data_IF_142001221730
#
_entry.id   IF_142001221730
#
_cell.length_a   1.000
_cell.length_b   1.000
_cell.length_c   1.000
_cell.angle_alpha   90.00
_cell.angle_beta   90.00
_cell.angle_gamma   90.00
#
_symmetry.space_group_name_H-M   'P 1'
#
loop_
_entity.id
_entity.type
_entity.pdbx_description
1 polymer ?
#
# COMPACT_ATOMS: atom_id res chain seq x y z
N UNK A 1 16.21 -7.94 -10.58
CA UNK A 1 15.61 -8.01 -10.82
C UNK A 1 15.19 -8.26 -12.60
N UNK A 2 14.13 -9.12 -12.80
CA UNK A 2 13.59 -8.90 -14.05
C UNK A 2 12.19 -8.00 -13.78
N UNK A 3 11.98 -6.92 -15.22
CA UNK A 3 10.89 -6.45 -15.18
C UNK A 3 9.99 -6.61 -16.06
N UNK A 4 8.81 -7.41 -16.35
CA UNK A 4 7.56 -7.66 -16.67
C UNK A 4 6.84 -6.41 -17.11
N UNK A 5 6.88 -6.43 -18.38
CA UNK A 5 5.98 -5.31 -19.36
C UNK A 5 4.94 -6.10 -20.03
N UNK A 6 4.33 -5.21 -20.77
CA UNK A 6 3.03 -5.79 -21.44
C UNK A 6 1.71 -4.83 -21.18
N UNK A 7 1.52 -3.95 -20.89
CA UNK A 7 0.26 -3.27 -20.24
C UNK A 7 -0.56 -3.93 -19.87
N UNK A 8 -2.08 -3.96 -20.28
CA UNK A 8 -2.86 -4.75 -20.31
C UNK A 8 -3.29 -6.35 -21.23
N UNK A 9 -2.26 -6.39 -22.26
CA UNK A 9 -2.09 -7.25 -23.01
C UNK A 9 -1.76 -8.62 -22.60
N UNK A 10 -2.52 -9.48 -22.26
CA UNK A 10 -2.13 -10.66 -21.57
C UNK A 10 -0.80 -11.55 -22.45
N UNK A 11 -0.68 -11.50 -23.78
CA UNK A 11 0.28 -12.00 -24.93
C UNK A 11 1.42 -11.42 -24.36
N UNK A 12 1.12 -10.13 -24.73
CA UNK A 12 2.45 -9.28 -24.80
C UNK A 12 3.43 -9.90 -22.80
N UNK A 13 2.66 -9.71 -22.51
CA UNK A 13 3.16 -10.19 -20.73
C UNK A 13 3.74 -11.38 -20.37
N UNK A 14 2.96 -12.45 -20.94
CA UNK A 14 3.68 -13.91 -21.32
C UNK A 14 4.49 -13.99 -22.28
N UNK A 15 4.85 -13.10 -23.28
CA UNK A 15 5.85 -13.28 -24.26
C UNK A 15 6.99 -13.09 -23.49
N UNK A 16 6.96 -11.39 -22.95
CA UNK A 16 8.25 -10.75 -21.68
C UNK A 16 8.77 -11.63 -20.81
N UNK A 17 7.45 -12.48 -19.86
CA UNK A 17 8.00 -13.10 -18.96
C UNK A 17 8.79 -14.62 -19.15
N UNK A 18 8.57 -15.36 -20.54
CA UNK A 18 9.44 -16.18 -21.19
C UNK A 18 10.88 -16.04 -21.22
N UNK A 19 10.72 -14.40 -21.93
CA UNK A 19 12.32 -14.00 -22.39
C UNK A 19 12.57 -13.60 -20.99
N UNK A 20 12.18 -13.00 -20.05
CA UNK A 20 12.95 -12.78 -18.70
C UNK A 20 13.14 -13.95 -17.92
N UNK A 21 12.66 -14.97 -18.06
CA UNK A 21 12.68 -16.03 -17.39
C UNK A 21 13.87 -16.93 -18.26
N UNK A 22 14.73 -16.75 -18.99
CA UNK A 22 15.38 -17.13 -19.95
C UNK A 22 16.83 -16.81 -18.76
N UNK A 23 17.07 -15.51 -18.56
CA UNK A 23 17.62 -14.96 -17.59
C UNK A 23 17.52 -14.83 -16.14
N UNK A 24 18.72 -15.57 -15.73
CA UNK A 24 19.28 -15.53 -14.03
C UNK A 24 18.65 -14.72 -13.32
N UNK A 25 17.25 -13.96 -13.02
CA UNK A 25 17.37 -13.23 -12.01
C UNK A 25 17.07 -13.67 -10.41
N UNK A 26 17.36 -12.96 -9.83
CA UNK A 26 16.93 -13.08 -8.17
C UNK A 26 15.65 -12.79 -8.14
N UNK A 27 14.71 -12.75 -8.43
CA UNK A 27 13.49 -11.68 -8.42
C UNK A 27 12.80 -11.51 -9.68
N UNK A 28 11.63 -11.45 -10.07
CA UNK A 28 10.74 -10.63 -11.18
C UNK A 28 9.92 -9.56 -10.06
N UNK A 29 9.95 -8.25 -10.80
CA UNK A 29 9.02 -7.40 -10.58
C UNK A 29 7.52 -7.62 -11.53
N UNK A 30 6.56 -6.49 -11.59
CA UNK A 30 5.61 -6.39 -12.50
C UNK A 30 5.22 -5.10 -12.41
N UNK A 31 5.51 -4.41 -13.79
CA UNK A 31 5.96 -3.30 -14.20
C UNK A 31 4.17 -2.91 -15.04
N UNK A 32 3.98 -1.66 -15.15
CA UNK A 32 3.31 -0.80 -15.94
C UNK A 32 1.88 -0.99 -15.18
N UNK A 33 1.69 -1.36 -13.81
CA UNK A 33 0.47 -1.39 -13.13
C UNK A 33 0.07 -0.14 -11.96
N UNK A 34 -0.91 0.08 -12.02
CA UNK A 34 -0.89 1.32 -11.17
C UNK A 34 -0.75 2.52 -12.02
N UNK A 35 -0.90 2.52 -13.12
CA UNK A 35 -0.88 3.41 -13.91
C UNK A 35 -2.27 4.24 -14.98
N UNK A 36 -3.56 4.04 -14.23
CA UNK A 36 -4.62 4.24 -14.29
C UNK A 36 -5.49 3.59 -14.98
N UNK A 37 -5.73 2.00 -15.10
CA UNK A 37 -6.41 0.78 -15.00
C UNK A 37 -7.41 0.82 -13.89
N UNK A 38 -8.07 0.14 -14.07
CA UNK A 38 -9.59 0.26 -13.29
C UNK A 38 -8.74 -1.55 -12.62
N UNK A 39 -9.26 -1.94 -11.39
CA UNK A 39 -8.91 -3.15 -10.55
C UNK A 39 -9.31 -3.94 -11.17
N UNK A 40 -10.05 -3.86 -11.88
CA UNK A 40 -11.00 -5.70 -13.15
C UNK A 40 -8.96 -5.98 -14.21
N UNK A 41 -9.33 -5.21 -14.30
CA UNK A 41 -7.99 -5.15 -15.58
C UNK A 41 -6.52 -5.26 -14.50
N UNK A 42 -6.45 -5.08 -13.34
CA UNK A 42 -5.32 -5.21 -12.96
C UNK A 42 -5.33 -6.71 -12.40
N UNK A 43 -6.17 -7.47 -11.70
CA UNK A 43 -6.56 -8.44 -11.82
C UNK A 43 -6.41 -9.66 -12.54
N UNK A 44 -7.16 -9.14 -13.84
CA UNK A 44 -6.91 -9.80 -14.93
C UNK A 44 -5.61 -10.34 -15.27
N UNK A 45 -4.81 -9.04 -15.38
CA UNK A 45 -3.12 -9.54 -15.80
C UNK A 45 -2.52 -10.22 -14.97
N UNK A 46 -2.55 -10.29 -13.56
CA UNK A 46 -1.99 -10.30 -12.21
C UNK A 46 -2.55 -12.28 -12.17
N UNK A 47 -3.77 -12.10 -12.20
CA UNK A 47 -4.41 -13.31 -12.53
C UNK A 47 -3.78 -14.79 -13.72
N UNK A 48 -3.74 -13.98 -14.69
CA UNK A 48 -2.82 -14.77 -15.96
C UNK A 48 -1.22 -14.84 -15.20
N UNK A 49 -0.73 -13.81 -14.81
CA UNK A 49 1.06 -13.59 -14.60
C UNK A 49 1.53 -14.88 -13.57
N UNK A 50 0.61 -14.88 -12.60
CA UNK A 50 0.97 -15.37 -11.40
C UNK A 50 0.72 -17.26 -11.28
N UNK A 51 0.45 -17.84 -12.05
CA UNK A 51 0.66 -19.00 -12.67
C UNK A 51 1.62 -19.47 -13.04
N UNK A 52 1.87 -18.87 -13.97
CA UNK A 52 3.10 -18.99 -15.27
C UNK A 52 3.99 -18.20 -14.31
N UNK A 53 4.57 -17.79 -13.17
CA UNK A 53 5.84 -17.33 -12.75
C UNK A 53 6.44 -18.27 -12.01
N UNK A 54 7.82 -18.30 -11.92
CA UNK A 54 8.18 -19.11 -10.77
C UNK A 54 7.95 -19.16 -9.39
N UNK A 55 7.30 -20.27 -9.04
CA UNK A 55 6.79 -19.92 -7.47
C UNK A 55 8.34 -20.00 -6.69
N UNK A 56 9.56 -19.92 -6.80
CA UNK A 56 10.65 -20.22 -6.35
C UNK A 56 11.45 -18.72 -6.18
N UNK A 57 10.92 -17.70 -7.03
CA UNK A 57 11.44 -16.43 -7.01
C UNK A 57 10.36 -15.81 -7.05
N UNK A 58 11.04 -14.24 -6.08
CA UNK A 58 10.06 -13.29 -5.32
C UNK A 58 9.15 -12.73 -6.87
N UNK A 59 8.24 -12.16 -6.27
CA UNK A 59 7.07 -11.70 -7.22
C UNK A 59 6.85 -9.84 -6.78
N UNK A 60 7.36 -9.02 -6.97
CA UNK A 60 7.49 -7.84 -6.53
C UNK A 60 6.29 -6.84 -7.65
N UNK A 61 4.93 -5.80 -7.18
CA UNK A 61 4.30 -5.73 -7.56
C UNK A 61 4.60 -4.31 -7.06
N UNK A 62 5.08 -3.18 -8.43
CA UNK A 62 5.81 -1.95 -8.49
C UNK A 62 4.70 -1.00 -7.95
N UNK A 63 4.36 -0.02 -7.56
CA UNK A 63 3.90 1.00 -7.18
C UNK A 63 1.89 0.93 -6.60
N UNK A 64 1.41 -0.37 -6.43
CA UNK A 64 0.45 -0.43 -6.11
C UNK A 64 0.26 -0.41 -4.02
N UNK A 65 -0.57 -0.09 -3.90
CA UNK A 65 -0.54 0.39 -2.31
C UNK A 65 -1.71 0.94 -1.41
N UNK A 66 -3.02 0.96 -1.80
CA UNK A 66 -4.26 0.64 -0.81
C UNK A 66 -4.05 -0.74 -0.25
N UNK A 67 -4.32 -0.49 1.23
CA UNK A 67 -4.62 -2.13 2.07
C UNK A 67 -5.36 -3.04 1.48
N UNK A 68 -6.35 -2.96 0.61
CA UNK A 68 -7.15 -4.00 0.15
C UNK A 68 -6.67 -4.37 -1.16
N UNK A 69 -6.02 -3.18 -1.73
CA UNK A 69 -5.68 -3.93 -3.49
C UNK A 69 -4.00 -4.36 -2.82
N UNK A 70 -3.33 -4.63 -1.65
CA UNK A 70 -2.65 -5.22 -1.53
C UNK A 70 -3.14 -6.74 -1.11
N UNK A 71 -3.69 -6.55 -0.37
CA UNK A 71 -4.77 -7.80 -0.05
C UNK A 71 -5.24 -8.84 -1.43
N UNK A 72 -5.66 -8.14 -2.59
CA UNK A 72 -6.38 -8.39 -3.47
C UNK A 72 -5.27 -9.11 -4.42
N UNK A 73 -3.90 -8.68 -4.00
CA UNK A 73 -2.51 -9.01 -4.89
C UNK A 73 -2.14 -10.18 -4.13
N UNK A 74 -2.09 -9.97 -3.06
CA UNK A 74 -1.61 -11.17 -1.91
C UNK A 74 -2.45 -12.30 -2.56
N UNK A 75 -3.79 -11.88 -2.49
CA UNK A 75 -4.50 -13.66 -2.67
C UNK A 75 -4.28 -14.02 -4.18
N UNK A 76 -3.62 -13.39 -5.09
CA UNK A 76 -3.27 -14.05 -6.45
C UNK A 76 -1.62 -14.20 -6.44
N UNK A 77 -0.97 -13.77 -5.46
CA UNK A 77 0.09 -14.19 -5.37
C UNK A 77 1.22 -13.69 -5.19
N UNK A 78 1.10 -12.32 -4.81
CA UNK A 78 2.26 -11.16 -5.12
C UNK A 78 3.04 -11.36 -3.56
N UNK A 79 4.02 -11.39 -3.96
CA UNK A 79 5.46 -11.54 -2.53
C UNK A 79 6.00 -9.97 -1.61
N UNK A 80 5.65 -8.82 -2.92
CA UNK A 80 6.23 -7.81 -2.50
C UNK A 80 5.57 -6.54 -3.38
N UNK A 81 5.77 -5.45 -2.51
CA UNK A 81 4.77 -4.26 -2.66
C UNK A 81 5.84 -2.70 -2.11
N UNK A 82 5.74 -2.18 -3.51
CA UNK A 82 6.11 -0.55 -2.74
C UNK A 82 5.05 0.80 -3.10
N UNK A 83 4.88 1.63 -2.20
CA UNK A 83 3.47 2.57 -2.14
C UNK A 83 4.20 3.82 -1.62
N UNK A 84 3.87 4.98 -2.00
CA UNK A 84 3.53 6.42 -1.36
C UNK A 84 2.71 6.52 -0.47
N UNK A 85 1.39 6.33 -0.85
CA UNK A 85 -0.36 5.77 -0.11
C UNK A 85 0.19 6.10 1.31
N UNK A 86 0.37 4.91 1.82
CA UNK A 86 0.31 5.25 3.30
C UNK A 86 1.12 6.45 3.90
N UNK A 87 2.35 7.14 3.16
CA UNK A 87 2.62 8.45 3.72
C UNK A 87 2.54 9.49 3.40
N UNK A 88 1.60 9.79 1.97
CA UNK A 88 1.03 10.60 1.15
C UNK A 88 -0.43 11.02 1.92
N UNK A 89 -1.41 9.99 2.11
CA UNK A 89 -2.47 9.87 2.84
C UNK A 89 -1.95 10.30 4.48
N UNK A 90 -1.17 9.69 4.97
CA UNK A 90 -1.02 10.52 6.66
C UNK A 90 -0.95 12.44 6.50
N UNK A 91 0.24 12.32 5.64
CA UNK A 91 0.53 13.77 5.48
C UNK A 91 -0.88 14.56 5.11
N UNK A 92 -1.85 14.53 4.61
CA UNK A 92 -3.01 14.67 3.88
C UNK A 92 -4.11 14.50 4.93
N UNK A 93 -3.94 14.11 6.26
CA UNK A 93 -4.88 13.81 7.60
C UNK A 93 -5.99 12.39 7.43
N UNK A 94 -5.24 11.67 6.18
CA UNK A 94 -6.46 10.08 5.55
C UNK A 94 -5.59 9.19 6.29
N UNK A 95 -6.13 8.51 7.43
CA UNK A 95 -5.36 7.79 8.38
C UNK A 95 -6.24 6.28 8.44
N UNK A 96 -4.90 5.25 7.81
CA UNK A 96 -5.87 3.81 8.27
C UNK A 96 -5.72 3.41 9.31
N UNK A 97 -7.42 2.62 9.87
CA UNK A 97 -7.81 2.25 11.13
C UNK A 97 -7.82 0.74 10.46
N UNK A 98 -8.21 0.37 11.71
CA UNK A 98 -8.58 -1.78 11.62
C UNK A 98 -10.14 -1.24 11.38
N UNK A 99 -10.89 -0.20 11.60
CA UNK A 99 -12.21 0.35 11.49
C UNK A 99 -12.45 0.90 10.05
N UNK A 100 -11.29 0.80 9.36
CA UNK A 100 -11.39 1.98 8.17
C UNK A 100 -10.84 3.10 8.03
N UNK A 101 -11.08 4.45 6.99
CA UNK A 101 -10.17 5.67 6.79
C UNK A 101 -10.09 6.20 8.40
N UNK A 102 -9.89 6.87 8.82
CA UNK A 102 -9.99 8.33 9.64
C UNK A 102 -9.67 9.25 8.71
N UNK A 103 -10.40 10.29 9.00
CA UNK A 103 -10.01 11.46 8.25
C UNK A 103 -9.84 12.54 9.80
N UNK A 104 -8.57 12.37 10.00
CA UNK A 104 -8.24 13.12 11.42
C UNK A 104 -8.86 14.66 11.49
N UNK A 105 -8.65 15.40 10.45
CA UNK A 105 -9.25 16.94 10.22
C UNK A 105 -10.57 17.10 11.29
N UNK A 106 -11.38 15.89 10.41
CA UNK A 106 -13.01 16.12 10.80
C UNK A 106 -13.38 16.68 12.26
N UNK A 107 -14.55 17.56 12.24
CA UNK A 107 -14.91 18.74 13.67
C UNK A 107 -15.38 17.44 14.75
N UNK A 108 -15.67 16.19 14.00
CA UNK A 108 -15.85 14.86 15.40
C UNK A 108 -14.93 14.51 16.22
N UNK A 109 -13.38 14.92 15.84
CA UNK A 109 -12.12 14.29 16.23
C UNK A 109 -11.59 15.80 17.11
N UNK A 110 -12.17 16.38 17.60
CA UNK A 110 -12.20 17.62 18.14
C UNK A 110 -11.85 17.53 19.74
N UNK A 111 -12.51 16.45 19.99
CA UNK A 111 -12.15 16.27 21.59
C UNK A 111 -12.26 15.02 21.98
N UNK A 112 -11.69 13.93 21.00
CA UNK A 112 -11.48 12.68 20.49
C UNK A 112 -10.77 12.48 21.61
N UNK A 113 -10.66 11.57 22.99
CA UNK A 113 -9.67 11.65 23.53
C UNK A 113 -8.51 10.00 23.10
N UNK A 114 -9.99 9.10 22.57
CA UNK A 114 -9.21 8.14 22.12
C UNK A 114 -7.57 8.01 21.07
N UNK A 115 -7.20 7.44 20.73
CA UNK A 115 -5.91 6.85 20.07
C UNK A 115 -6.63 6.66 18.58
N UNK A 116 -5.43 7.38 17.74
CA UNK A 116 -5.93 7.22 16.12
C UNK A 116 -6.45 5.74 16.03
N UNK A 117 -6.40 4.81 16.44
CA UNK A 117 -6.68 3.33 16.36
C UNK A 117 -6.64 2.74 17.59
N UNK A 118 -7.39 1.87 18.10
CA UNK A 118 -7.48 1.36 19.61
C UNK A 118 -7.01 0.21 19.30
N UNK A 119 -7.31 -0.71 17.95
CA UNK A 119 -5.84 -2.18 18.06
C UNK A 119 -4.70 -1.60 17.82
N UNK A 120 -4.28 -0.69 17.26
CA UNK A 120 -2.35 -0.78 17.48
C UNK A 120 -2.06 0.38 18.36
N UNK A 121 -0.59 -0.42 18.83
CA UNK A 121 0.38 -0.14 19.94
C UNK A 121 1.53 0.53 19.23
N UNK A 122 1.69 1.66 18.13
CA UNK A 122 2.52 2.33 17.47
C UNK A 122 3.04 3.59 18.29
N UNK A 123 3.96 4.25 18.16
CA UNK A 123 4.31 5.26 19.35
C UNK A 123 2.72 6.35 18.83
N UNK A 124 2.67 7.03 17.99
CA UNK A 124 1.54 7.43 17.96
C UNK A 124 0.31 7.23 18.68
N UNK A 125 -0.13 5.87 18.82
CA UNK A 125 -1.54 5.10 19.26
C UNK A 125 -1.16 5.17 20.72
N UNK A 126 0.21 4.56 21.39
CA UNK A 126 0.31 5.24 22.67
C UNK A 126 0.67 6.04 23.17
N UNK A 127 0.65 7.28 22.81
CA UNK A 127 1.12 8.75 23.28
C UNK A 127 0.36 9.64 23.17
N UNK A 128 -0.61 9.87 21.67
CA UNK A 128 -1.53 10.81 21.77
C UNK A 128 -2.56 10.43 21.13
N UNK A 129 -3.79 11.40 21.83
CA UNK A 129 -5.32 11.58 21.49
C UNK A 129 -5.27 11.70 19.89
N UNK A 130 -6.36 11.38 19.22
CA UNK A 130 -7.29 12.04 17.86
C UNK A 130 -7.29 13.49 17.91
N UNK A 131 -7.67 14.07 19.40
CA UNK A 131 -8.03 15.69 19.49
C UNK A 131 -6.60 16.60 19.57
N UNK A 132 -5.95 15.55 20.01
CA UNK A 132 -4.44 16.18 20.29
C UNK A 132 -3.61 16.53 18.18
N UNK A 133 -3.67 15.48 17.75
CA UNK A 133 -3.18 15.36 16.34
C UNK A 133 -4.10 15.86 15.47
N UNK A 134 -5.21 16.12 16.04
CA UNK A 134 -5.92 17.38 15.01
C UNK A 134 -5.93 18.24 15.02
N UNK A 135 -5.52 18.72 16.02
CA UNK A 135 -4.83 20.19 16.46
C UNK A 135 -3.81 20.76 15.55
N UNK A 136 -2.71 19.84 15.79
CA UNK A 136 -1.67 19.87 15.18
C UNK A 136 -1.96 19.80 13.60
N UNK A 137 -2.85 19.18 13.18
CA UNK A 137 -2.95 19.79 11.33
C UNK A 137 -3.49 20.96 11.14
N UNK A 138 -4.43 21.30 12.21
CA UNK A 138 -5.34 22.06 12.12
C UNK A 138 -4.35 23.48 12.19
N UNK A 139 -3.41 23.45 13.10
CA UNK A 139 -2.30 24.58 13.40
C UNK A 139 -1.05 24.47 12.80
N UNK A 140 -1.03 23.47 11.63
CA UNK A 140 -0.13 23.38 10.21
C UNK A 140 1.38 22.45 10.90
N UNK A 141 1.23 22.16 11.99
CA UNK A 141 2.36 21.90 12.95
C UNK A 141 2.85 20.38 12.22
N UNK A 142 4.36 20.64 11.67
CA UNK A 142 5.04 19.27 10.96
C UNK A 142 4.68 17.96 12.14
N UNK A 143 4.73 18.25 13.23
CA UNK A 143 4.22 17.10 14.07
C UNK A 143 3.03 16.34 13.75
N UNK A 144 1.91 16.66 13.51
CA UNK A 144 0.91 16.25 13.14
C UNK A 144 0.93 15.15 11.90
N UNK A 145 1.68 15.82 10.86
CA UNK A 145 2.01 14.64 9.46
C UNK A 145 3.17 13.59 10.17
N UNK A 146 4.21 13.87 10.99
CA UNK A 146 5.11 12.25 11.36
C UNK A 146 4.54 11.77 12.40
N UNK A 147 3.39 11.97 13.02
CA UNK A 147 2.58 11.54 14.12
C UNK A 147 1.70 10.41 13.58
N UNK A 148 1.10 11.46 12.25
CA UNK A 148 0.29 10.27 10.64
C UNK A 148 0.93 9.17 10.26
N UNK A 149 2.19 10.14 9.62
CA UNK A 149 3.21 8.79 9.25
C UNK A 149 3.64 7.44 9.71
N UNK A 150 4.34 7.66 11.23
CA UNK A 150 4.89 6.71 12.02
C UNK A 150 3.23 5.65 12.02
N UNK A 151 2.33 6.06 12.25
CA UNK A 151 0.60 5.31 12.47
C UNK A 151 0.71 4.48 11.35
N UNK A 152 0.51 5.32 9.85
CA UNK A 152 0.36 4.47 8.52
C UNK A 152 1.45 3.38 8.33
N UNK A 153 2.65 3.97 8.52
CA UNK A 153 3.66 2.71 8.44
C UNK A 153 3.27 1.86 8.90
N UNK A 154 2.95 1.62 10.29
CA UNK A 154 3.06 0.66 11.51
C UNK A 154 2.15 0.13 11.11
N UNK A 155 0.42 0.63 10.61
CA UNK A 155 -0.51 0.21 10.54
C UNK A 155 -0.37 -1.05 8.78
N UNK A 156 1.02 -0.45 7.77
CA UNK A 156 1.17 -1.69 6.96
C UNK A 156 2.33 -2.46 7.26
N UNK A 157 2.58 -2.36 8.08
CA UNK A 157 3.81 -3.75 8.73
C UNK A 157 3.10 -4.26 9.74
N UNK A 158 1.91 -4.25 10.05
CA UNK A 158 1.22 -4.55 11.15
C UNK A 158 1.83 -4.73 12.44
N UNK A 159 2.73 -3.53 13.04
CA UNK A 159 3.01 -3.17 14.01
C UNK A 159 2.81 -2.57 15.09
#
# INVERSE_FOLDING_TARGET
MGIIQGGMYGDLRLENLDYLSSIDFDGLAIGGLSVGETINERMEVLELLMPAMPKSTPRYLMGLGTPLDIISAVDVGVDMFDCVIPTRHARNGQIYTHRGVLRIKNAQNKEDLRPIDEDCNCYSCNNFSRSYIRHLFNCNEILGSRLATIHNISFYLGV
#
